data_IF_308924364908
#
_entry.id   IF_308924364908
#
_cell.length_a   1.000
_cell.length_b   1.000
_cell.length_c   1.000
_cell.angle_alpha   90.00
_cell.angle_beta   90.00
_cell.angle_gamma   90.00
#
_symmetry.space_group_name_H-M   'P 1'
#
loop_
_entity.id
_entity.type
_entity.pdbx_description
1 polymer ?
#
# COMPACT_ATOMS: atom_id res chain seq x y z
N UNK A 1 36.43 5.13 34.26
CA UNK A 1 35.58 4.23 34.62
C UNK A 1 34.66 5.36 34.56
N UNK A 2 34.12 5.05 32.68
CA UNK A 2 32.95 4.22 32.40
C UNK A 2 32.30 5.45 31.59
N UNK A 3 33.01 5.69 29.93
CA UNK A 3 32.01 6.85 29.77
C UNK A 3 31.34 5.34 28.49
N UNK A 4 30.44 4.77 28.43
CA UNK A 4 29.75 3.22 28.40
C UNK A 4 28.06 3.53 28.30
N UNK A 5 27.64 4.14 27.79
CA UNK A 5 26.00 4.07 28.09
C UNK A 5 25.65 5.19 26.88
N UNK A 6 26.14 5.36 25.84
CA UNK A 6 25.50 6.26 24.63
C UNK A 6 25.45 5.72 23.34
N UNK A 7 26.60 4.31 22.85
CA UNK A 7 26.52 3.78 22.03
C UNK A 7 25.80 3.01 21.33
N UNK A 8 24.51 2.46 22.49
CA UNK A 8 23.78 1.41 21.50
C UNK A 8 22.42 1.75 20.87
N UNK A 9 21.85 3.15 20.92
CA UNK A 9 20.98 3.95 20.16
C UNK A 9 21.31 3.93 19.06
N UNK A 10 22.28 4.74 18.43
CA UNK A 10 22.83 5.19 16.86
C UNK A 10 22.43 3.67 16.31
N UNK A 11 23.47 2.68 16.60
CA UNK A 11 23.51 1.32 15.99
C UNK A 11 22.34 0.53 15.60
N UNK A 12 21.14 0.75 16.83
CA UNK A 12 20.10 0.14 16.54
C UNK A 12 18.85 1.13 15.45
N UNK A 13 19.25 2.45 15.22
CA UNK A 13 18.66 3.15 14.25
C UNK A 13 18.88 2.49 12.87
N UNK A 14 20.30 2.58 12.71
CA UNK A 14 21.37 2.47 11.25
C UNK A 14 20.69 0.44 10.80
N UNK A 15 20.74 -0.31 12.22
CA UNK A 15 20.37 -1.30 11.31
C UNK A 15 18.85 -1.72 11.05
N UNK A 16 17.96 -0.69 11.58
CA UNK A 16 16.15 -0.68 11.31
C UNK A 16 16.20 -0.21 9.95
N UNK A 17 17.22 0.85 9.42
CA UNK A 17 17.17 1.65 8.22
C UNK A 17 17.83 0.56 7.14
N UNK A 18 18.99 -0.25 7.37
CA UNK A 18 19.08 -1.25 6.51
C UNK A 18 18.51 -1.94 6.12
N UNK A 19 18.00 -2.49 7.31
CA UNK A 19 16.65 -3.77 7.40
C UNK A 19 15.83 -3.49 6.25
N UNK A 20 14.90 -1.76 6.25
CA UNK A 20 13.79 -1.66 5.77
C UNK A 20 14.16 -1.31 4.26
N UNK A 21 15.24 -0.67 3.97
CA UNK A 21 15.93 -1.19 2.60
C UNK A 21 16.21 -1.87 1.44
N UNK A 22 17.05 -3.38 2.68
CA UNK A 22 16.73 -4.38 1.85
C UNK A 22 15.43 -5.07 1.62
N UNK A 23 14.63 -4.59 2.25
CA UNK A 23 13.12 -5.29 2.37
C UNK A 23 12.36 -4.66 1.66
N UNK A 24 12.30 -3.23 0.92
CA UNK A 24 12.13 -2.44 0.28
C UNK A 24 12.72 -2.72 -1.59
N UNK A 25 14.30 -2.70 -1.38
CA UNK A 25 14.81 -2.24 -2.72
C UNK A 25 14.93 -4.01 -3.32
N UNK A 26 15.14 -4.55 -2.65
CA UNK A 26 15.33 -6.52 -2.98
C UNK A 26 14.10 -7.21 -2.83
N UNK A 27 13.13 -7.08 -2.76
CA UNK A 27 11.77 -7.01 -2.10
C UNK A 27 11.72 -8.20 -1.43
N UNK A 28 12.70 -8.77 -0.32
CA UNK A 28 12.53 -9.54 0.26
C UNK A 28 11.41 -9.62 1.78
N UNK A 29 11.28 -10.78 1.56
CA UNK A 29 10.32 -11.23 2.72
C UNK A 29 10.62 -10.62 3.63
N UNK A 30 9.94 -10.02 5.31
CA UNK A 30 10.48 -9.69 6.39
C UNK A 30 10.57 -11.09 6.96
N UNK A 31 10.57 -12.49 6.73
CA UNK A 31 10.61 -13.43 7.21
C UNK A 31 12.24 -14.32 7.05
N UNK A 32 12.06 -14.14 5.67
CA UNK A 32 13.45 -14.46 5.15
C UNK A 32 14.68 -13.68 5.52
N UNK A 33 14.49 -12.42 5.76
CA UNK A 33 15.37 -10.93 5.97
C UNK A 33 15.85 -11.72 7.66
N UNK A 34 14.39 -12.01 8.45
CA UNK A 34 15.01 -12.29 10.08
C UNK A 34 16.22 -13.64 9.77
N UNK A 35 15.34 -14.50 8.98
CA UNK A 35 15.85 -15.91 8.87
C UNK A 35 17.69 -15.93 8.71
N UNK A 36 17.61 -15.09 7.70
CA UNK A 36 19.26 -14.29 7.15
C UNK A 36 19.92 -14.30 8.42
N UNK A 37 19.45 -12.95 8.93
CA UNK A 37 20.25 -12.53 9.81
C UNK A 37 20.31 -13.48 11.64
N UNK A 38 19.16 -14.48 11.39
CA UNK A 38 19.44 -15.34 12.89
C UNK A 38 21.20 -16.36 12.64
N UNK A 39 21.27 -16.79 10.96
CA UNK A 39 21.97 -17.84 10.27
C UNK A 39 23.30 -16.64 10.23
N UNK A 40 23.49 -15.41 10.37
CA UNK A 40 24.65 -14.66 10.29
C UNK A 40 25.10 -14.49 11.93
N UNK A 41 24.18 -14.40 13.11
CA UNK A 41 24.36 -14.24 14.17
C UNK A 41 24.27 -15.18 15.01
N UNK A 42 23.47 -16.11 14.96
CA UNK A 42 23.11 -17.20 15.76
C UNK A 42 23.67 -18.21 15.76
N UNK A 43 24.28 -18.72 16.35
CA UNK A 43 24.37 -20.55 16.60
C UNK A 43 23.34 -21.50 16.74
N UNK A 44 23.40 -22.49 17.13
CA UNK A 44 22.49 -23.65 17.03
C UNK A 44 22.04 -23.82 18.84
N UNK A 45 20.93 -24.03 18.94
CA UNK A 45 20.69 -23.64 20.53
C UNK A 45 20.66 -21.98 21.39
N UNK A 46 21.07 -21.12 20.23
CA UNK A 46 20.76 -19.73 20.93
C UNK A 46 19.71 -19.25 21.07
N UNK A 47 19.60 -18.40 22.29
CA UNK A 47 18.50 -17.84 22.35
C UNK A 47 17.99 -16.68 21.47
N UNK A 48 17.04 -16.00 20.68
CA UNK A 48 16.78 -14.98 19.81
C UNK A 48 17.70 -13.75 20.51
N UNK A 49 18.40 -13.49 19.37
CA UNK A 49 19.44 -12.56 19.77
C UNK A 49 18.42 -10.79 20.15
N UNK A 50 18.87 -10.35 20.98
CA UNK A 50 17.85 -8.76 20.96
C UNK A 50 18.92 -7.78 19.35
N UNK A 51 19.58 -8.33 19.06
CA UNK A 51 19.73 -7.49 17.92
C UNK A 51 18.66 -8.03 16.29
N UNK A 52 18.12 -8.74 16.71
CA UNK A 52 17.24 -9.24 15.54
C UNK A 52 15.72 -8.93 16.00
N UNK A 53 15.16 -7.65 14.71
CA UNK A 53 14.14 -7.80 15.26
C UNK A 53 12.94 -8.97 15.26
N UNK A 54 11.79 -8.64 15.86
CA UNK A 54 10.74 -9.53 15.82
C UNK A 54 10.20 -9.31 14.61
N UNK A 55 9.55 -10.34 14.13
CA UNK A 55 8.86 -10.34 12.90
C UNK A 55 7.92 -9.56 12.72
N UNK A 56 7.10 -9.29 13.68
CA UNK A 56 5.60 -8.06 13.85
C UNK A 56 6.37 -6.78 13.79
N UNK A 57 7.38 -6.94 14.22
CA UNK A 57 8.40 -4.97 14.31
C UNK A 57 8.53 -5.08 12.64
N UNK A 58 8.75 -5.85 12.27
CA UNK A 58 9.45 -5.78 10.75
C UNK A 58 8.46 -5.63 9.71
N UNK A 59 7.22 -6.69 9.76
CA UNK A 59 6.17 -6.39 8.88
C UNK A 59 5.91 -4.85 9.28
N UNK A 60 5.41 -4.27 10.42
CA UNK A 60 4.91 -3.06 10.56
C UNK A 60 6.05 -2.00 10.02
N UNK A 61 7.17 -2.00 10.10
CA UNK A 61 8.10 -1.44 9.38
C UNK A 61 8.18 -1.17 8.24
N UNK A 62 7.90 -2.06 7.43
CA UNK A 62 7.34 -2.06 5.72
C UNK A 62 6.10 -1.72 5.74
N UNK A 63 4.91 -2.10 6.16
CA UNK A 63 4.06 -1.63 6.14
C UNK A 63 4.17 0.08 5.98
N UNK A 64 4.62 0.25 6.93
CA UNK A 64 4.51 2.00 7.22
C UNK A 64 5.21 2.91 6.49
N UNK A 65 6.50 1.76 5.97
CA UNK A 65 7.21 2.84 4.61
C UNK A 65 6.63 2.96 3.43
N UNK A 66 5.93 1.57 3.05
CA UNK A 66 5.42 1.51 2.22
C UNK A 66 4.16 2.48 1.81
N UNK A 67 3.19 3.12 3.05
CA UNK A 67 2.03 3.67 3.46
C UNK A 67 2.92 4.80 3.70
N UNK A 68 4.24 5.25 3.97
CA UNK A 68 4.96 6.95 3.55
C UNK A 68 5.09 7.44 1.89
N UNK A 69 4.81 6.39 1.01
CA UNK A 69 4.84 6.72 -0.61
C UNK A 69 4.01 6.78 -0.83
N UNK A 70 2.99 6.21 -0.26
CA UNK A 70 1.59 6.77 -0.81
C UNK A 70 1.29 8.29 -1.19
N UNK A 71 0.44 8.70 -2.47
CA UNK A 71 -0.03 9.93 -2.98
C UNK A 71 -0.93 10.62 -1.62
N UNK A 72 -1.98 9.27 -0.87
CA UNK A 72 -2.60 9.86 -0.34
C UNK A 72 -3.60 8.48 0.60
N UNK A 73 -3.76 8.64 1.77
CA UNK A 73 -4.26 8.04 2.76
C UNK A 73 -5.10 7.10 2.19
N UNK A 74 -6.03 7.91 1.44
CA UNK A 74 -7.50 6.95 1.11
C UNK A 74 -7.25 6.79 -0.24
N UNK A 75 -7.26 5.57 -0.75
CA UNK A 75 -7.33 5.31 -2.19
C UNK A 75 -8.39 5.79 -3.21
N UNK A 76 -9.28 6.13 -3.23
CA UNK A 76 -10.35 6.73 -3.89
C UNK A 76 -9.92 8.03 -4.41
N UNK A 77 -9.42 9.19 -3.34
CA UNK A 77 -8.66 10.03 -3.49
C UNK A 77 -6.98 10.14 -4.36
N UNK A 78 -6.65 9.15 -3.86
CA UNK A 78 -5.55 8.84 -4.27
C UNK A 78 -5.50 8.63 -5.73
N UNK A 79 -6.41 8.05 -6.38
CA UNK A 79 -6.63 7.64 -7.73
C UNK A 79 -7.25 9.11 -8.32
N UNK A 80 -8.35 9.47 -7.82
CA UNK A 80 -8.84 10.90 -8.29
C UNK A 80 -7.59 11.82 -8.92
N UNK A 81 -6.76 11.88 -7.79
CA UNK A 81 -5.79 12.61 -8.14
C UNK A 81 -4.46 12.19 -8.89
N UNK A 82 -4.04 10.92 -8.99
CA UNK A 82 -3.74 10.38 -10.51
C UNK A 82 -4.25 10.62 -11.51
N UNK A 83 -5.75 10.99 -11.93
CA UNK A 83 -6.06 11.18 -13.14
C UNK A 83 -6.22 12.23 -13.77
N UNK A 84 -5.79 13.66 -12.64
CA UNK A 84 -5.37 14.65 -13.16
C UNK A 84 -4.40 14.54 -12.85
N UNK A 85 -3.43 14.60 -12.79
CA UNK A 85 -1.70 14.24 -12.65
C UNK A 85 -1.55 14.20 -13.94
N UNK A 86 -0.89 15.68 -14.61
CA UNK A 86 -0.27 15.48 -16.16
C UNK A 86 0.78 14.50 -16.27
N UNK A 87 1.61 13.63 -15.09
CA UNK A 87 2.39 12.87 -15.50
C UNK A 87 1.80 11.60 -16.27
N UNK A 88 0.38 11.34 -15.71
CA UNK A 88 -0.64 10.29 -15.38
C UNK A 88 -1.84 10.71 -16.76
N UNK A 89 -1.89 11.59 -16.93
CA UNK A 89 -3.09 12.09 -18.05
C UNK A 89 -3.65 11.10 -18.96
N UNK A 90 -3.19 10.54 -19.00
CA UNK A 90 -3.98 9.08 -20.38
C UNK A 90 -3.67 7.90 -19.59
N UNK A 91 -3.74 7.72 -17.86
CA UNK A 91 -3.79 6.34 -17.42
C UNK A 91 -4.95 5.88 -17.13
N UNK A 92 -6.08 6.84 -16.74
CA UNK A 92 -7.38 6.66 -16.28
C UNK A 92 -8.15 7.90 -17.06
N UNK A 93 -9.11 7.67 -18.07
CA UNK A 93 -9.93 8.19 -18.44
C UNK A 93 -11.01 8.64 -17.58
N UNK A 94 -11.49 7.51 -17.14
CA UNK A 94 -12.75 7.00 -16.32
C UNK A 94 -12.87 6.96 -15.01
N UNK A 95 -13.60 7.20 -14.13
CA UNK A 95 -13.64 6.86 -12.89
C UNK A 95 -15.07 6.64 -11.90
N UNK A 96 -15.84 5.58 -12.86
CA UNK A 96 -17.21 5.69 -11.84
C UNK A 96 -17.28 5.03 -10.32
N UNK A 97 -17.67 6.26 -9.18
CA UNK A 97 -17.86 5.62 -8.10
C UNK A 97 -19.74 5.48 -7.83
N UNK A 98 -19.89 4.33 -7.24
CA UNK A 98 -21.34 3.91 -6.83
C UNK A 98 -22.05 3.69 -8.36
N UNK A 99 -21.79 2.64 -9.06
CA UNK A 99 -23.02 2.46 -10.21
C UNK A 99 -24.09 2.02 -10.07
N UNK A 100 -25.18 3.29 -9.71
CA UNK A 100 -26.41 2.54 -9.68
C UNK A 100 -27.17 1.91 -11.08
N UNK A 101 -27.49 0.95 -10.36
CA UNK A 101 -28.13 -0.21 -11.19
C UNK A 101 -29.69 -0.15 -10.94
N UNK A 102 -30.40 0.88 -12.27
CA UNK A 102 -31.40 0.47 -12.54
C UNK A 102 -32.15 -0.57 -12.97
N UNK A 103 -32.58 -0.95 -12.26
CA UNK A 103 -33.50 -2.72 -12.71
C UNK A 103 -34.99 -2.49 -13.53
N UNK A 104 -34.74 -1.97 -14.85
CA UNK A 104 -36.25 -2.17 -14.94
C UNK A 104 -36.99 -3.40 -15.59
N UNK A 105 -37.98 -3.09 -14.70
CA UNK A 105 -38.76 -4.75 -14.66
C UNK A 105 -39.97 -4.79 -15.72
N UNK A 106 -40.30 -3.08 -16.01
CA UNK A 106 -41.39 -3.17 -17.19
C UNK A 106 -40.75 -3.16 -18.70
N UNK A 107 -41.54 -3.56 -19.71
CA UNK A 107 -41.11 -3.16 -20.99
C UNK A 107 -41.70 -1.85 -21.26
N UNK A 108 -42.19 -0.87 -20.92
CA UNK A 108 -42.29 0.46 -21.18
C UNK A 108 -41.10 1.05 -20.45
N UNK A 109 -40.56 0.63 -19.25
CA UNK A 109 -39.16 1.15 -18.81
C UNK A 109 -37.70 1.02 -19.46
N UNK A 110 -38.14 -0.33 -20.30
CA UNK A 110 -36.55 -0.81 -21.38
C UNK A 110 -36.80 -0.01 -22.03
N UNK A 111 -37.79 0.34 -22.68
CA UNK A 111 -38.17 0.95 -23.75
C UNK A 111 -37.42 2.54 -23.77
N UNK A 112 -38.06 2.79 -22.87
CA UNK A 112 -37.80 4.27 -22.35
C UNK A 112 -36.32 4.71 -22.43
N UNK A 113 -35.60 3.79 -21.52
CA UNK A 113 -33.89 3.73 -21.34
C UNK A 113 -33.28 3.28 -23.01
N UNK A 114 -33.84 2.45 -23.81
CA UNK A 114 -33.57 2.52 -25.26
C UNK A 114 -33.42 3.55 -25.79
N UNK A 115 -34.36 4.37 -25.77
CA UNK A 115 -34.75 5.48 -26.58
C UNK A 115 -33.50 6.58 -26.17
N UNK A 116 -33.44 6.91 -24.78
CA UNK A 116 -32.93 7.79 -23.91
C UNK A 116 -31.11 7.42 -24.07
N UNK A 117 -30.86 6.33 -24.01
CA UNK A 117 -29.54 5.60 -23.67
C UNK A 117 -28.98 6.09 -25.65
N UNK A 118 -29.66 6.09 -26.60
CA UNK A 118 -29.11 6.22 -27.98
C UNK A 118 -28.34 7.65 -28.02
N UNK A 119 -29.32 8.54 -27.31
CA UNK A 119 -29.33 10.09 -27.26
C UNK A 119 -28.27 10.99 -26.31
N UNK A 120 -27.55 10.04 -25.78
CA UNK A 120 -26.76 10.26 -24.45
C UNK A 120 -25.87 9.53 -24.39
N UNK A 121 -24.60 9.73 -24.77
CA UNK A 121 -23.65 9.27 -23.98
C UNK A 121 -23.24 8.93 -23.01
N UNK A 122 -23.98 9.49 -21.72
CA UNK A 122 -23.61 9.23 -20.43
C UNK A 122 -24.87 9.01 -20.11
N UNK A 123 -25.92 8.50 -19.51
CA UNK A 123 -27.48 8.19 -18.97
C UNK A 123 -27.40 8.67 -17.55
N UNK A 124 -27.71 10.24 -17.21
CA UNK A 124 -27.77 10.73 -15.86
C UNK A 124 -29.20 10.77 -15.84
N UNK A 125 -29.96 9.67 -14.97
CA UNK A 125 -31.05 10.06 -14.86
C UNK A 125 -31.33 10.44 -12.82
N UNK A 126 -31.70 11.86 -13.40
CA UNK A 126 -31.33 12.43 -11.96
C UNK A 126 -33.55 12.25 -11.22
N UNK A 127 -33.55 11.75 -10.10
CA UNK A 127 -34.86 11.85 -9.32
C UNK A 127 -35.25 13.21 -9.21
#
# INVERSE_FOLDING_TARGET
MIFLIQKNGGYMVAKKTRALTTMLDAHVNPSVFQRNEATRLMCDGDNISAQIPSLSTLRTAKSKAISATRLHSDPIIAIQMIKYNSAYGSAIHDIGYDKFFVHLWSNKQIQIYKELYSKIDTPCISF
#
